data_IF_763479039434
#
_entry.id   IF_763479039434
#
_cell.length_a   1.000
_cell.length_b   1.000
_cell.length_c   1.000
_cell.angle_alpha   90.00
_cell.angle_beta   90.00
_cell.angle_gamma   90.00
#
_symmetry.space_group_name_H-M   'P 1'
#
loop_
_entity.id
_entity.type
_entity.pdbx_description
1 polymer ?
#
# COMPACT_ATOMS: atom_id res chain seq x y z
N UNK A 1 5.44 -12.39 -0.31
CA UNK A 1 7.02 -11.50 0.93
C UNK A 1 6.88 -10.50 1.68
N UNK A 2 7.82 -10.59 2.67
CA UNK A 2 7.08 -9.60 4.05
C UNK A 2 8.25 -8.53 3.83
N UNK A 3 7.87 -7.52 4.03
CA UNK A 3 8.72 -6.12 4.03
C UNK A 3 9.21 -5.86 5.09
N UNK A 4 10.70 -5.54 5.15
CA UNK A 4 11.16 -5.34 6.35
C UNK A 4 10.44 -4.23 7.32
N UNK A 5 10.66 -4.10 8.94
CA UNK A 5 9.91 -3.74 9.86
C UNK A 5 10.33 -2.26 9.76
N UNK A 6 9.58 -1.39 10.40
CA UNK A 6 9.73 0.14 10.40
C UNK A 6 10.08 0.97 11.58
N UNK A 7 11.33 1.91 11.49
CA UNK A 7 11.12 2.59 12.49
C UNK A 7 11.43 4.39 11.96
N UNK A 8 10.56 4.99 12.95
CA UNK A 8 9.80 6.75 12.70
C UNK A 8 10.95 7.60 12.76
N UNK A 9 11.02 8.28 12.06
CA UNK A 9 11.62 9.49 11.46
C UNK A 9 13.34 9.44 10.59
N UNK A 10 13.17 8.53 9.53
CA UNK A 10 13.96 8.30 8.85
C UNK A 10 13.57 8.12 7.12
N UNK A 11 13.19 9.12 6.57
CA UNK A 11 12.70 9.32 5.16
C UNK A 11 13.13 8.80 4.32
N UNK A 12 12.66 7.49 3.79
CA UNK A 12 12.95 6.21 3.00
C UNK A 12 12.03 5.75 2.62
N UNK A 13 12.34 5.79 1.31
CA UNK A 13 11.22 4.51 0.38
C UNK A 13 11.90 2.75 0.47
N UNK A 14 10.81 2.59 1.30
CA UNK A 14 11.03 1.20 2.19
C UNK A 14 10.77 -0.14 1.04
N UNK A 15 9.89 0.60 0.10
CA UNK A 15 9.38 -0.78 -0.66
C UNK A 15 8.88 -0.36 -2.06
N UNK A 16 9.33 -0.43 -3.22
CA UNK A 16 8.86 0.31 -4.13
C UNK A 16 8.36 -1.37 -5.38
N UNK A 17 6.81 -1.21 -5.69
CA UNK A 17 6.94 -2.98 -6.98
C UNK A 17 6.02 -2.41 -7.85
N UNK A 18 5.82 -2.98 -9.05
CA UNK A 18 5.15 -2.69 -10.06
C UNK A 18 4.27 -4.19 -9.84
N UNK A 19 2.95 -4.08 -9.71
CA UNK A 19 1.78 -4.66 -9.88
C UNK A 19 1.54 -4.90 -10.58
N UNK A 20 1.70 -5.98 -11.88
CA UNK A 20 0.66 -6.51 -12.60
C UNK A 20 -0.34 -6.85 -12.53
N UNK A 21 -1.62 -5.95 -13.00
CA UNK A 21 -3.23 -6.52 -13.33
C UNK A 21 -3.36 -6.47 -15.21
N UNK A 22 -2.66 -7.71 -15.36
CA UNK A 22 -3.27 -7.85 -16.73
C UNK A 22 -2.42 -7.38 -17.87
N UNK A 23 -3.22 -6.50 -18.50
CA UNK A 23 -3.02 -5.45 -19.24
C UNK A 23 -2.71 -3.99 -18.54
N UNK A 24 -2.63 -4.12 -17.39
CA UNK A 24 -2.46 -2.96 -16.55
C UNK A 24 -1.52 -3.19 -15.35
N UNK A 25 -0.91 -2.09 -14.50
CA UNK A 25 -0.11 -2.36 -13.27
C UNK A 25 -0.45 -1.48 -12.33
N UNK A 26 -0.15 -1.39 -10.88
CA UNK A 26 -0.17 -0.32 -9.99
C UNK A 26 1.23 -0.18 -9.92
N UNK A 27 1.69 1.26 -9.75
CA UNK A 27 2.80 1.19 -8.67
C UNK A 27 2.93 1.78 -7.14
N UNK A 28 3.18 0.73 -6.45
CA UNK A 28 3.03 0.68 -5.02
C UNK A 28 4.95 1.80 -4.42
N UNK A 29 4.89 2.59 -3.59
CA UNK A 29 5.77 2.85 -3.22
C UNK A 29 5.21 3.08 -1.34
N UNK A 30 6.08 2.38 -0.72
CA UNK A 30 5.81 2.28 0.86
C UNK A 30 6.94 3.70 0.91
N UNK A 31 6.84 4.62 1.76
CA UNK A 31 7.86 5.59 2.32
C UNK A 31 7.30 5.51 4.06
N UNK A 32 8.42 5.29 4.46
CA UNK A 32 8.57 6.22 6.13
C UNK A 32 9.30 7.59 6.02
N UNK A 33 9.28 8.32 7.38
CA UNK A 33 9.33 9.51 7.45
C UNK A 33 9.37 10.05 8.44
N UNK A 34 8.31 11.37 8.96
CA UNK A 34 7.90 11.87 9.65
C UNK A 34 6.07 10.79 9.89
N UNK A 35 5.84 10.68 8.71
CA UNK A 35 4.64 9.76 8.44
C UNK A 35 5.01 8.35 7.39
N UNK A 36 4.21 7.31 7.84
CA UNK A 36 3.76 6.15 6.84
C UNK A 36 3.00 6.60 5.78
N UNK A 37 3.73 6.45 4.70
CA UNK A 37 2.59 7.05 3.67
C UNK A 37 2.69 5.59 2.39
N UNK A 38 1.03 5.44 1.95
CA UNK A 38 1.73 4.78 0.36
C UNK A 38 1.16 5.64 -0.69
N UNK A 39 2.30 5.78 -1.38
CA UNK A 39 2.08 6.02 -2.93
C UNK A 39 1.57 4.89 -3.82
N UNK A 40 0.61 5.63 -4.77
CA UNK A 40 -0.09 4.67 -5.90
C UNK A 40 -0.54 5.27 -6.69
N UNK A 41 -0.08 4.78 -7.94
CA UNK A 41 -0.29 5.07 -9.29
C UNK A 41 -0.62 3.76 -10.21
N UNK A 42 -2.00 4.22 -11.20
CA UNK A 42 -2.65 3.32 -11.76
C UNK A 42 -1.93 3.69 -13.02
N UNK A 43 -0.77 2.65 -13.82
CA UNK A 43 -1.08 2.45 -14.94
C UNK A 43 -1.76 1.52 -15.97
N UNK A 44 -1.97 3.06 -16.98
CA UNK A 44 -2.97 2.43 -18.28
C UNK A 44 -4.19 3.10 -18.09
N UNK A 45 -5.17 2.66 -19.41
CA UNK A 45 -5.72 3.81 -19.86
C UNK A 45 -7.11 2.90 -19.02
N UNK A 46 -7.52 2.87 -18.17
CA UNK A 46 -8.65 1.72 -17.51
C UNK A 46 -9.73 2.83 -16.94
N UNK A 47 -11.03 2.47 -17.55
CA UNK A 47 -12.77 3.07 -17.13
C UNK A 47 -12.56 2.77 -15.95
N UNK A 48 -12.48 2.00 -15.33
CA UNK A 48 -12.37 1.01 -14.42
C UNK A 48 -11.91 1.28 -12.96
N UNK A 49 -12.14 1.94 -11.59
CA UNK A 49 -10.99 1.62 -10.29
C UNK A 49 -10.91 0.52 -9.84
N UNK A 50 -9.54 0.52 -9.39
CA UNK A 50 -8.67 -0.56 -8.81
C UNK A 50 -9.14 -0.24 -7.22
N UNK A 51 -9.46 -1.12 -7.26
CA UNK A 51 -10.27 -1.43 -5.68
C UNK A 51 -8.85 -1.97 -4.66
N UNK A 52 -8.74 -1.33 -3.80
CA UNK A 52 -7.45 -1.01 -2.62
C UNK A 52 -7.95 -1.35 -1.24
N UNK A 53 -7.61 -2.63 -0.61
CA UNK A 53 -8.22 -3.10 0.89
C UNK A 53 -7.06 -3.32 1.71
N UNK A 54 -7.22 -2.17 2.69
CA UNK A 54 -6.33 -2.43 4.12
C UNK A 54 -6.66 -3.38 5.17
N UNK A 55 -5.78 -4.64 5.51
CA UNK A 55 -6.44 -5.21 6.60
C UNK A 55 -5.46 -5.47 7.91
N UNK A 56 -5.45 -5.33 8.99
CA UNK A 56 -5.20 -6.22 10.15
C UNK A 56 -5.62 -7.33 10.91
N UNK A 57 -5.12 -8.25 10.81
CA UNK A 57 -5.65 -9.64 11.64
C UNK A 57 -6.81 -9.87 10.69
N UNK A 58 -6.83 -10.11 9.30
CA UNK A 58 -7.62 -10.71 7.99
C UNK A 58 -8.95 -9.57 8.49
N UNK A 59 -9.36 -8.96 9.35
CA UNK A 59 -9.85 -7.83 9.10
C UNK A 59 -9.95 -6.34 8.12
N UNK A 60 -10.73 -6.04 7.15
CA UNK A 60 -10.74 -4.96 6.72
C UNK A 60 -10.86 -3.48 7.24
N UNK A 61 -9.58 -2.85 7.40
CA UNK A 61 -9.68 -1.69 8.69
C UNK A 61 -9.99 -0.07 7.10
N UNK A 62 -9.29 -0.44 6.15
CA UNK A 62 -9.92 0.65 5.18
C UNK A 62 -9.71 0.18 4.32
N UNK A 63 -10.97 1.02 2.75
CA UNK A 63 -10.64 0.74 1.47
C UNK A 63 -10.20 1.53 0.60
N UNK A 64 -9.84 1.82 -0.54
CA UNK A 64 -9.46 3.49 -1.63
C UNK A 64 -10.04 2.60 -3.07
N UNK A 65 -10.26 3.72 -3.92
CA UNK A 65 -10.75 3.36 -4.98
C UNK A 65 -9.55 4.24 -5.98
N UNK A 66 -8.54 3.74 -6.30
CA UNK A 66 -7.42 4.16 -7.20
C UNK A 66 -8.20 4.25 -8.66
N UNK A 67 -8.25 5.66 -9.30
CA UNK A 67 -8.15 6.27 -10.62
C UNK A 67 -6.99 6.36 -11.74
N UNK A 68 -6.27 7.15 -10.85
CA UNK A 68 -4.98 7.43 -11.19
C UNK A 68 -3.73 7.53 -10.31
N UNK A 69 -3.46 8.82 -9.40
CA UNK A 69 -2.13 8.90 -8.39
C UNK A 69 -3.45 9.08 -7.14
N UNK A 70 -2.92 8.16 -5.91
CA UNK A 70 -2.89 9.01 -4.75
C UNK A 70 -1.81 8.35 -3.65
N UNK A 71 -2.04 9.61 -2.65
CA UNK A 71 -0.97 8.91 -1.35
C UNK A 71 -1.65 9.12 -0.11
N UNK A 72 -1.75 7.81 0.29
CA UNK A 72 -2.75 7.08 1.63
C UNK A 72 -1.78 7.39 2.97
N UNK A 73 -2.20 7.92 3.96
CA UNK A 73 -1.49 8.50 4.61
C UNK A 73 -2.05 7.31 5.55
N UNK A 74 -1.11 6.41 6.42
CA UNK A 74 -1.52 5.20 7.63
C UNK A 74 -0.72 5.93 8.63
N UNK A 75 -0.72 7.03 8.55
CA UNK A 75 -0.25 7.31 10.56
C UNK A 75 -1.21 6.96 11.84
N UNK A 76 -2.03 7.22 11.30
CA UNK A 76 -3.05 6.75 12.60
C UNK A 76 -3.07 5.15 12.94
N UNK A 77 -2.72 4.20 11.75
CA UNK A 77 -2.53 2.61 11.89
C UNK A 77 -1.26 2.64 13.24
N UNK A 78 -1.80 1.44 14.08
CA UNK A 78 -1.48 1.09 15.45
C UNK A 78 0.30 0.84 15.17
N UNK A 79 0.90 0.45 15.82
CA UNK A 79 2.11 -1.14 15.30
C UNK A 79 1.30 -2.46 15.32
N UNK A 80 1.83 -3.17 14.38
CA UNK A 80 1.43 -4.42 14.15
C UNK A 80 1.42 -4.90 12.63
N UNK A 81 0.90 -6.18 12.28
CA UNK A 81 1.11 -7.06 11.15
C UNK A 81 -0.08 -6.13 10.08
N UNK A 82 0.22 -6.17 8.84
CA UNK A 82 -0.97 -5.64 7.68
C UNK A 82 -0.48 -6.40 6.93
N UNK A 83 -1.75 -6.25 5.90
CA UNK A 83 -1.72 -6.92 4.68
C UNK A 83 -2.74 -5.56 3.51
N UNK A 84 -2.24 -5.60 2.49
CA UNK A 84 -2.83 -4.52 1.29
C UNK A 84 -3.27 -5.71 0.30
N UNK A 85 -4.17 -5.54 0.06
CA UNK A 85 -4.35 -6.13 -1.17
C UNK A 85 -5.14 -5.77 -2.21
N UNK A 86 -4.90 -5.63 -3.47
CA UNK A 86 -5.07 -4.73 -5.01
C UNK A 86 -5.97 -5.75 -5.33
N UNK A 87 -7.22 -5.49 -6.03
CA UNK A 87 -8.27 -6.43 -6.65
C UNK A 87 -8.21 -7.58 -6.68
N UNK A 88 -7.69 -8.17 -5.48
CA UNK A 88 -7.68 -9.94 -5.20
C UNK A 88 -6.72 -10.37 -5.73
N UNK A 89 -5.51 -9.79 -6.99
CA UNK A 89 -4.60 -10.14 -7.55
C UNK A 89 -3.37 -10.29 -6.84
N UNK A 90 -2.97 -9.34 -5.98
CA UNK A 90 -1.89 -9.27 -5.24
C UNK A 90 -2.41 -8.89 -3.78
N UNK A 91 -1.22 -9.81 -2.98
CA UNK A 91 -1.24 -8.94 -1.34
C UNK A 91 0.37 -8.71 -0.96
N UNK A 92 -0.11 -7.67 -0.67
CA UNK A 92 1.67 -7.17 0.30
C UNK A 92 1.71 -7.02 1.73
N UNK A 93 2.48 -7.85 2.54
CA UNK A 93 2.53 -7.66 3.72
C UNK A 93 3.63 -6.81 4.56
N UNK A 94 3.32 -6.08 5.35
CA UNK A 94 4.16 -5.33 5.74
C UNK A 94 4.16 -5.04 7.47
N UNK A 95 5.09 -4.74 8.21
CA UNK A 95 4.99 -4.74 9.38
C UNK A 95 5.53 -2.79 10.11
N UNK A 96 4.21 -1.97 11.05
CA UNK A 96 4.76 -1.35 11.67
C UNK A 96 5.40 -1.49 12.97
N UNK A 97 6.33 -1.09 13.49
CA UNK A 97 6.80 -1.80 14.74
C UNK A 97 6.42 0.03 16.08
N UNK A 98 6.82 -0.46 16.79
CA UNK A 98 7.28 0.67 18.06
C UNK A 98 8.46 1.56 17.82
#
# INVERSE_FOLDING_TARGET
QWLPAFRDGVPAVIHSDIIPLGTDYVLLEIRSGDDLVLNLEAGGKKPDPILISLYKHNHVIDKLSLQSRISWNLNQLEPGDYRLEINTHKSVHFKIQE
#
